data_IF_048649534652
#
_entry.id   IF_048649534652
#
_cell.length_a   1.000
_cell.length_b   1.000
_cell.length_c   1.000
_cell.angle_alpha   90.00
_cell.angle_beta   90.00
_cell.angle_gamma   90.00
#
_symmetry.space_group_name_H-M   'P 1'
#
loop_
_entity.id
_entity.type
_entity.pdbx_description
1 polymer ?
#
# COMPACT_ATOMS: atom_id res chain seq x y z
N UNK A 1 45.73 44.09 32.33
CA UNK A 1 45.67 43.33 30.96
C UNK A 1 44.47 42.58 30.62
N UNK A 2 43.50 42.87 29.73
CA UNK A 2 42.47 41.39 30.02
C UNK A 2 42.52 40.71 28.98
N UNK A 3 42.16 39.42 29.40
CA UNK A 3 41.94 38.14 28.30
C UNK A 3 40.48 37.68 28.76
N UNK A 4 39.98 38.36 27.44
CA UNK A 4 38.50 37.40 27.12
C UNK A 4 38.56 36.36 26.68
N UNK A 5 38.17 35.32 27.34
CA UNK A 5 38.08 33.40 26.65
C UNK A 5 36.94 33.34 25.82
N UNK A 6 37.27 33.53 24.72
CA UNK A 6 35.95 33.25 23.49
C UNK A 6 35.53 31.78 23.70
N UNK A 7 34.35 31.69 24.00
CA UNK A 7 33.54 30.24 23.62
C UNK A 7 33.91 30.29 21.79
N UNK A 8 34.46 29.30 21.41
CA UNK A 8 34.24 28.97 19.85
C UNK A 8 32.80 27.36 20.08
N UNK A 9 31.35 27.99 20.01
CA UNK A 9 30.47 26.75 19.96
C UNK A 9 30.26 26.75 18.55
N UNK A 10 30.70 25.72 17.59
CA UNK A 10 30.32 24.80 16.57
C UNK A 10 29.27 24.80 16.37
N UNK A 11 28.21 25.01 15.85
CA UNK A 11 27.07 24.68 15.49
C UNK A 11 27.30 23.41 13.99
N UNK A 12 27.33 22.36 14.46
CA UNK A 12 27.21 21.18 13.49
C UNK A 12 26.10 21.49 12.44
N UNK A 13 26.01 21.65 11.53
CA UNK A 13 24.94 21.54 10.66
C UNK A 13 24.69 19.92 10.13
N UNK A 14 24.09 19.11 10.75
CA UNK A 14 23.50 17.80 10.63
C UNK A 14 22.64 17.71 9.38
N UNK A 15 23.23 17.60 8.41
CA UNK A 15 22.11 17.44 6.85
C UNK A 15 21.70 16.16 6.79
N UNK A 16 19.99 15.86 7.92
CA UNK A 16 19.40 15.03 7.37
C UNK A 16 19.16 14.56 5.78
N UNK A 17 20.00 13.33 6.07
CA UNK A 17 19.99 12.58 4.73
C UNK A 17 18.21 12.04 4.86
N UNK A 18 17.54 12.80 4.29
CA UNK A 18 16.19 11.82 4.11
C UNK A 18 16.31 10.33 3.23
N UNK A 19 16.30 9.66 3.46
CA UNK A 19 16.87 8.47 2.99
C UNK A 19 15.43 8.15 2.40
N UNK A 20 15.68 7.98 1.00
CA UNK A 20 14.86 7.96 -0.12
C UNK A 20 14.38 6.80 -0.80
N UNK A 21 13.14 6.06 -0.08
CA UNK A 21 12.38 4.48 -0.26
C UNK A 21 12.51 4.13 -1.32
N UNK A 22 13.40 2.93 -1.65
CA UNK A 22 13.43 2.59 -2.87
C UNK A 22 12.05 2.47 -3.59
N UNK A 23 12.23 2.83 -4.61
CA UNK A 23 10.89 2.68 -5.81
C UNK A 23 10.03 1.54 -5.93
N UNK A 24 10.17 0.49 -5.72
CA UNK A 24 9.76 -0.87 -5.90
C UNK A 24 8.84 -0.95 -4.20
N UNK A 25 9.40 -0.33 -3.59
CA UNK A 25 8.76 -0.15 -2.26
C UNK A 25 7.43 0.64 -2.15
N UNK A 26 6.88 1.25 -2.72
CA UNK A 26 5.79 2.24 -3.17
C UNK A 26 4.38 1.19 -3.32
N UNK A 27 3.52 1.55 -2.64
CA UNK A 27 2.25 0.81 -2.59
C UNK A 27 1.71 1.76 -3.30
N UNK A 28 -0.08 1.69 -3.77
CA UNK A 28 -1.25 1.89 -3.30
C UNK A 28 -2.28 1.86 -2.53
N UNK A 29 -2.94 2.79 -2.03
CA UNK A 29 -4.08 2.75 -0.97
C UNK A 29 -4.68 4.11 -1.22
N UNK A 30 -6.05 3.68 -0.82
CA UNK A 30 -7.25 5.25 -1.09
C UNK A 30 -7.05 5.57 0.51
N UNK A 31 -7.01 7.04 0.25
CA UNK A 31 -7.32 7.65 1.51
C UNK A 31 -8.17 9.15 0.98
N UNK A 32 -8.98 9.83 2.26
CA UNK A 32 -9.09 11.01 1.90
C UNK A 32 -8.58 12.26 1.54
N UNK A 33 -8.66 13.26 0.73
CA UNK A 33 -8.14 14.39 0.64
C UNK A 33 -9.14 15.10 0.04
N UNK A 34 -9.40 16.26 1.41
CA UNK A 34 -10.17 16.85 0.99
C UNK A 34 -11.67 16.90 0.89
N UNK A 35 -11.77 15.37 1.65
CA UNK A 35 -13.32 14.97 1.63
C UNK A 35 -13.64 14.02 0.48
N UNK A 36 -12.56 14.32 -0.39
CA UNK A 36 -12.60 13.31 -1.63
C UNK A 36 -11.74 12.30 -1.92
N UNK A 37 -12.42 10.84 -2.00
CA UNK A 37 -11.64 9.63 -1.65
C UNK A 37 -10.58 10.07 -2.44
N UNK A 38 -9.53 9.80 -2.97
CA UNK A 38 -8.30 9.63 -3.51
C UNK A 38 -7.47 8.29 -3.46
N UNK A 39 -7.07 7.85 -4.96
CA UNK A 39 -6.03 6.87 -4.64
C UNK A 39 -4.61 7.06 -4.81
N UNK A 40 -3.95 7.10 -3.71
CA UNK A 40 -2.60 7.44 -3.66
C UNK A 40 -1.13 6.21 -3.61
N UNK A 41 -0.54 7.06 -4.46
CA UNK A 41 0.82 6.25 -4.25
C UNK A 41 2.08 6.61 -3.79
N UNK A 42 2.66 5.94 -2.93
CA UNK A 42 3.31 6.54 -2.30
C UNK A 42 4.32 5.07 -1.19
N UNK A 43 5.07 5.70 -0.35
CA UNK A 43 5.26 4.59 1.02
C UNK A 43 5.60 5.82 2.18
N UNK A 44 5.09 5.43 3.59
CA UNK A 44 4.47 5.99 4.71
C UNK A 44 4.48 7.48 4.35
N UNK A 45 4.58 8.66 4.57
CA UNK A 45 3.95 9.91 4.59
C UNK A 45 3.97 10.50 2.98
N UNK A 46 4.67 9.73 2.02
CA UNK A 46 4.49 10.25 1.12
C UNK A 46 3.20 9.67 0.13
N UNK A 47 3.03 11.40 -0.57
CA UNK A 47 2.25 11.34 -1.52
C UNK A 47 2.45 11.74 -2.97
N UNK A 48 2.48 11.15 -3.98
CA UNK A 48 3.64 11.38 -4.84
C UNK A 48 2.66 11.37 -6.02
N UNK A 49 3.11 12.13 -7.09
CA UNK A 49 2.33 12.32 -8.29
C UNK A 49 1.69 10.93 -9.10
N UNK A 50 0.95 10.65 -8.65
CA UNK A 50 0.00 9.44 -9.29
C UNK A 50 -0.99 9.64 -9.86
N UNK A 51 -0.94 10.76 -10.65
CA UNK A 51 -1.80 11.31 -11.89
C UNK A 51 -0.61 10.61 -13.01
N UNK A 52 0.56 11.18 -12.55
CA UNK A 52 1.95 10.17 -13.40
C UNK A 52 1.71 8.69 -13.82
N UNK A 53 0.81 8.06 -12.71
CA UNK A 53 0.51 6.68 -12.72
C UNK A 53 -0.52 6.04 -13.36
N UNK A 54 -1.44 7.04 -13.36
CA UNK A 54 -2.95 6.63 -13.60
C UNK A 54 -2.49 5.54 -15.27
N UNK A 55 -1.76 5.73 -16.22
CA UNK A 55 -1.89 4.88 -17.26
C UNK A 55 -1.50 3.18 -17.15
N UNK A 56 -0.88 3.16 -15.47
CA UNK A 56 -0.49 2.11 -14.96
C UNK A 56 -1.63 1.58 -14.08
N UNK A 57 -2.70 1.67 -13.90
CA UNK A 57 -3.87 1.59 -13.21
C UNK A 57 -4.76 0.51 -14.56
N UNK A 58 -5.30 -0.57 -14.21
CA UNK A 58 -5.74 -1.12 -14.83
C UNK A 58 -7.15 -1.36 -14.73
N UNK A 59 -7.50 -1.46 -13.44
CA UNK A 59 -8.78 -1.25 -12.82
C UNK A 59 -9.56 -0.58 -11.67
N UNK A 60 -10.36 -0.25 -11.89
CA UNK A 60 -10.91 0.61 -10.20
C UNK A 60 -12.67 0.71 -10.55
N UNK A 61 -12.72 -0.28 -9.54
CA UNK A 61 -14.35 -0.60 -9.36
C UNK A 61 -15.03 -0.31 -8.17
N UNK A 62 -16.08 0.24 -7.89
CA UNK A 62 -16.92 0.74 -6.75
C UNK A 62 -17.17 -0.29 -6.56
N UNK A 63 -17.95 -0.31 -5.39
CA UNK A 63 -19.10 -1.91 -4.62
C UNK A 63 -20.29 -1.12 -4.09
N UNK A 64 -21.37 -1.76 -4.10
CA UNK A 64 -22.08 -1.33 -2.89
C UNK A 64 -22.05 -2.23 -1.81
N UNK A 65 -22.92 -2.02 -1.13
CA UNK A 65 -22.74 -2.98 0.32
C UNK A 65 -23.20 -4.33 0.39
N UNK A 66 -24.07 -5.03 -0.82
CA UNK A 66 -23.90 -6.47 -1.90
C UNK A 66 -23.19 -6.80 -2.21
N UNK A 67 -21.58 -6.30 -2.53
CA UNK A 67 -20.40 -6.11 -3.47
C UNK A 67 -21.14 -6.15 -4.90
N UNK A 68 -22.11 -5.91 -5.20
CA UNK A 68 -22.64 -5.52 -6.57
C UNK A 68 -21.60 -4.18 -6.92
N UNK A 69 -21.28 -4.44 -8.13
CA UNK A 69 -20.27 -3.58 -8.93
C UNK A 69 -21.25 -2.23 -9.41
N UNK A 70 -20.59 -1.17 -8.74
CA UNK A 70 -20.79 0.42 -9.18
C UNK A 70 -20.08 1.31 -9.95
N UNK A 71 -20.46 2.15 -11.42
CA UNK A 71 -19.37 2.62 -11.75
C UNK A 71 -18.88 3.66 -11.50
N UNK A 72 -17.13 3.17 -11.61
CA UNK A 72 -16.41 4.44 -10.80
C UNK A 72 -15.43 4.47 -11.33
N UNK A 73 -14.79 5.68 -11.54
CA UNK A 73 -13.56 6.04 -12.17
C UNK A 73 -12.28 6.78 -11.17
N UNK A 74 -11.61 7.16 -12.39
CA UNK A 74 -10.68 8.05 -11.10
C UNK A 74 -10.13 9.53 -12.03
N UNK A 75 -10.83 10.56 -11.68
CA UNK A 75 -10.46 11.76 -12.01
C UNK A 75 -9.13 12.75 -11.86
N UNK A 76 -8.35 12.66 -12.40
CA UNK A 76 -6.80 13.67 -12.07
C UNK A 76 -7.61 15.44 -11.49
N UNK A 77 -7.23 15.27 -10.45
CA UNK A 77 -7.22 16.25 -9.73
C UNK A 77 -6.31 17.05 -8.97
N UNK A 78 -5.70 17.63 -10.12
CA UNK A 78 -3.80 18.53 -9.85
C UNK A 78 -2.95 17.06 -9.82
N UNK A 79 -2.54 16.33 -8.91
CA UNK A 79 -1.39 15.68 -8.82
C UNK A 79 -2.01 14.41 -8.01
N UNK A 80 -3.17 14.74 -7.99
CA UNK A 80 -3.89 13.53 -7.09
C UNK A 80 -5.22 13.04 -7.97
N UNK A 81 -5.41 11.67 -8.48
CA UNK A 81 -6.41 11.36 -9.03
C UNK A 81 -7.72 10.53 -7.50
N UNK A 82 -8.56 11.15 -7.89
CA UNK A 82 -9.98 10.98 -6.54
C UNK A 82 -11.06 10.07 -7.51
N UNK A 83 -11.88 8.88 -6.53
CA UNK A 83 -12.78 8.49 -7.30
C UNK A 83 -13.76 9.29 -7.00
N UNK A 84 -14.62 9.13 -8.81
CA UNK A 84 -15.83 9.45 -9.11
C UNK A 84 -16.65 8.09 -9.31
N UNK A 85 -17.71 8.24 -8.43
CA UNK A 85 -18.79 7.76 -8.94
C UNK A 85 -19.96 8.11 -8.69
N UNK A 86 -21.04 7.61 -9.27
CA UNK A 86 -22.78 7.58 -9.44
C UNK A 86 -23.63 7.55 -8.88
N UNK A 87 -22.64 6.52 -8.36
CA UNK A 87 -23.76 6.17 -6.49
C UNK A 87 -23.48 5.83 -5.44
N UNK A 88 -23.81 5.60 -4.30
CA UNK A 88 -22.29 5.89 -2.93
C UNK A 88 -21.82 4.17 -2.64
N UNK A 89 -20.59 4.34 -2.68
CA UNK A 89 -20.41 3.19 -2.72
C UNK A 89 -19.56 2.43 -0.97
N UNK A 90 -19.53 1.49 -0.96
CA UNK A 90 -19.76 0.53 0.89
C UNK A 90 -17.95 0.05 0.16
N UNK A 91 -17.60 -0.17 -0.98
CA UNK A 91 -16.03 -0.07 -1.15
C UNK A 91 -15.90 0.22 -2.29
N UNK A 92 -13.69 0.16 -2.52
CA UNK A 92 -13.28 0.86 -3.93
C UNK A 92 -12.38 -0.43 -3.72
N UNK A 93 -12.07 -1.08 -4.84
CA UNK A 93 -10.89 -1.52 -5.08
C UNK A 93 -10.21 -0.93 -6.76
N UNK A 94 -9.02 -1.08 -6.76
CA UNK A 94 -7.89 -0.65 -7.54
C UNK A 94 -6.82 -1.78 -8.32
N UNK A 95 -6.54 -1.78 -9.19
CA UNK A 95 -5.49 -2.86 -9.50
C UNK A 95 -4.37 -2.25 -10.59
N UNK A 96 -3.21 -2.61 -10.24
CA UNK A 96 -2.03 -1.39 -11.07
C UNK A 96 -0.91 -2.49 -11.46
N UNK A 97 -0.39 -2.78 -12.60
CA UNK A 97 0.56 -2.98 -12.93
C UNK A 97 1.77 -2.05 -13.15
N UNK A 98 2.65 -2.01 -12.17
CA UNK A 98 3.59 -1.18 -12.07
C UNK A 98 4.43 -1.21 -12.94
N UNK A 99 4.77 -2.51 -14.10
CA UNK A 99 5.65 -2.76 -14.83
C UNK A 99 7.10 -3.51 -14.29
N UNK A 100 8.01 -3.61 -15.27
CA UNK A 100 9.44 -4.69 -14.96
C UNK A 100 10.44 -3.17 -13.86
N UNK A 101 11.24 -3.50 -13.15
CA UNK A 101 12.01 -2.69 -12.36
C UNK A 101 13.32 -3.46 -12.12
N UNK A 102 14.35 -3.31 -12.73
CA UNK A 102 15.67 -3.74 -12.25
C UNK A 102 16.60 -3.07 -11.99
N UNK A 103 17.21 -2.97 -10.87
CA UNK A 103 17.95 -2.59 -10.09
C UNK A 103 19.73 -3.29 -10.59
N UNK A 104 20.76 -2.26 -10.62
CA UNK A 104 22.10 -2.39 -11.40
C UNK A 104 22.60 -1.98 -9.68
N UNK A 105 24.18 -2.36 -9.98
CA UNK A 105 25.25 -2.80 -8.94
C UNK A 105 25.22 -1.59 -7.90
N UNK A 106 24.75 -0.69 -8.54
CA UNK A 106 25.62 1.10 -7.94
C UNK A 106 24.00 1.76 -7.64
N UNK A 107 22.77 0.71 -7.15
CA UNK A 107 21.51 0.65 -6.39
C UNK A 107 20.86 1.34 -7.41
N UNK A 108 21.29 1.79 -8.18
CA UNK A 108 20.25 2.89 -9.38
C UNK A 108 18.94 1.74 -9.70
N UNK A 109 18.01 2.26 -10.40
CA UNK A 109 16.60 1.50 -10.41
C UNK A 109 16.11 2.00 -11.80
N UNK A 110 15.75 1.10 -13.02
CA UNK A 110 15.23 1.17 -13.92
C UNK A 110 14.12 0.67 -14.23
N UNK A 111 13.23 1.44 -15.06
CA UNK A 111 11.97 0.57 -15.24
C UNK A 111 12.41 -0.06 -16.40
N UNK A 112 12.74 -1.29 -16.35
CA UNK A 112 13.03 -2.19 -17.73
C UNK A 112 13.09 -3.55 -16.79
N UNK A 113 13.20 -4.40 -17.96
CA UNK A 113 13.29 -6.13 -17.25
C UNK A 113 15.10 -6.52 -17.65
N UNK A 114 15.02 -7.16 -17.17
CA UNK A 114 16.47 -8.27 -17.19
C UNK A 114 17.27 -7.98 -18.70
N UNK A 115 16.29 -8.05 -19.26
CA UNK A 115 16.48 -8.20 -20.98
C UNK A 115 16.84 -7.07 -21.74
N UNK A 116 17.12 -5.81 -21.29
CA UNK A 116 17.00 -4.51 -21.23
C UNK A 116 18.24 -4.20 -20.33
N UNK A 117 18.33 -4.68 -18.93
CA UNK A 117 19.30 -3.87 -18.20
C UNK A 117 20.09 -5.45 -17.62
N UNK A 118 21.04 -6.20 -18.76
CA UNK A 118 21.62 -7.18 -18.60
C UNK A 118 23.06 -7.80 -17.12
N UNK A 119 23.17 -6.38 -16.61
CA UNK A 119 23.72 -5.91 -15.38
C UNK A 119 23.34 -6.27 -14.14
N UNK A 120 21.79 -6.10 -14.37
CA UNK A 120 20.90 -6.40 -12.80
C UNK A 120 20.83 -7.31 -11.98
N UNK A 121 21.33 -6.11 -10.82
CA UNK A 121 21.55 -7.47 -9.17
C UNK A 121 20.34 -8.20 -8.97
N UNK A 122 19.11 -7.54 -9.81
CA UNK A 122 17.62 -7.33 -9.38
C UNK A 122 17.26 -7.19 -10.23
N UNK A 123 16.22 -8.33 -10.61
CA UNK A 123 14.89 -7.76 -11.31
C UNK A 123 13.49 -7.88 -11.38
N UNK A 124 12.58 -7.30 -11.34
CA UNK A 124 11.59 -7.50 -10.54
C UNK A 124 10.10 -7.21 -11.36
N UNK A 125 8.91 -7.60 -11.35
CA UNK A 125 7.82 -7.24 -12.29
C UNK A 125 7.04 -7.54 -10.89
N UNK A 126 6.37 -5.66 -10.62
CA UNK A 126 5.68 -5.15 -9.60
C UNK A 126 4.35 -5.07 -9.68
N UNK A 127 3.79 -5.76 -8.57
CA UNK A 127 1.75 -5.61 -9.14
C UNK A 127 1.46 -5.03 -7.51
N UNK A 128 0.53 -4.43 -7.60
CA UNK A 128 -0.35 -3.26 -6.57
C UNK A 128 -1.69 -3.20 -6.91
N UNK A 129 -2.27 -3.50 -5.46
CA UNK A 129 -3.60 -3.31 -5.03
C UNK A 129 -3.92 -3.18 -4.14
N UNK A 130 -5.34 -2.10 -4.08
CA UNK A 130 -5.82 -0.92 -3.23
C UNK A 130 -7.50 -1.79 -2.60
N UNK A 131 -7.90 -2.06 -1.68
CA UNK A 131 -9.20 -2.43 -1.14
C UNK A 131 -9.27 -0.91 -0.48
N UNK A 132 -10.60 -0.32 -0.40
CA UNK A 132 -10.95 0.71 0.26
C UNK A 132 -12.25 0.24 0.92
N UNK A 133 -12.27 -0.03 2.54
CA UNK A 133 -13.67 0.28 2.56
C UNK A 133 -14.26 1.56 3.67
N UNK A 134 -15.53 1.92 3.07
CA UNK A 134 -15.94 3.32 3.45
C UNK A 134 -17.07 3.35 4.82
N UNK A 135 -17.33 1.87 4.78
CA UNK A 135 -17.86 1.11 6.23
C UNK A 135 -17.37 0.17 6.90
N UNK A 136 -18.06 -0.24 7.91
CA UNK A 136 -18.32 -1.50 8.37
C UNK A 136 -18.76 -2.70 7.81
N UNK A 137 -18.08 -3.37 6.75
CA UNK A 137 -18.85 -4.36 6.15
C UNK A 137 -19.90 -5.51 7.32
N UNK A 138 -20.80 -5.70 6.12
CA UNK A 138 -22.15 -6.38 6.82
C UNK A 138 -21.77 -7.89 6.41
N UNK A 139 -21.24 -8.26 5.40
CA UNK A 139 -21.30 -9.46 4.66
C UNK A 139 -19.32 -9.71 4.46
N UNK A 140 -18.71 -10.49 4.44
CA UNK A 140 -17.59 -11.12 4.12
C UNK A 140 -17.13 -10.40 2.66
N UNK A 141 -15.90 -9.76 2.88
CA UNK A 141 -15.55 -9.31 1.79
C UNK A 141 -14.93 -10.35 0.95
N UNK A 142 -15.14 -9.97 -0.74
CA UNK A 142 -15.22 -11.08 -1.54
C UNK A 142 -14.07 -10.90 -2.22
N UNK A 143 -13.23 -12.12 -2.88
CA UNK A 143 -12.45 -11.71 -3.62
C UNK A 143 -12.99 -11.18 -4.93
N UNK A 144 -11.99 -9.53 -5.14
CA UNK A 144 -12.55 -9.02 -6.08
C UNK A 144 -11.84 -9.81 -8.00
N UNK A 145 -11.85 -9.47 -9.02
CA UNK A 145 -11.57 -9.98 -9.98
C UNK A 145 -10.75 -8.82 -10.69
N UNK A 146 -9.51 -9.69 -10.91
CA UNK A 146 -7.95 -9.13 -11.51
C UNK A 146 -7.50 -9.21 -10.15
N UNK A 147 -7.40 -8.97 -8.50
CA UNK A 147 -6.98 -9.24 -7.52
C UNK A 147 -6.55 -10.41 -7.24
N UNK A 148 -4.84 -10.55 -8.25
CA UNK A 148 -4.30 -11.31 -7.89
C UNK A 148 -3.24 -11.93 -6.76
N UNK A 149 -3.67 -10.19 -5.84
CA UNK A 149 -2.99 -10.42 -4.15
C UNK A 149 -4.13 -9.44 -3.56
N UNK A 150 -4.50 -10.03 -2.60
CA UNK A 150 -5.78 -9.49 -1.36
C UNK A 150 -5.72 -9.83 -0.44
N UNK A 151 -5.86 -8.69 0.68
CA UNK A 151 -5.81 -8.65 1.88
C UNK A 151 -7.14 -8.40 2.56
N UNK A 152 -7.72 -9.37 3.23
CA UNK A 152 -9.68 -9.04 3.57
C UNK A 152 -9.15 -9.51 5.42
N UNK A 153 -10.17 -8.40 6.31
CA UNK A 153 -10.61 -9.14 7.54
C UNK A 153 -11.09 -10.52 7.74
N UNK A 154 -10.42 -11.20 8.16
CA UNK A 154 -10.81 -12.70 8.64
C UNK A 154 -12.17 -12.79 9.02
N UNK A 155 -12.84 -11.90 9.94
CA UNK A 155 -13.61 -11.79 10.73
C UNK A 155 -14.90 -10.89 9.98
N UNK A 156 -16.00 -10.48 10.25
CA UNK A 156 -16.90 -9.58 10.13
C UNK A 156 -16.65 -8.31 10.81
N UNK A 157 -16.68 -8.63 12.20
CA UNK A 157 -16.89 -7.64 13.16
C UNK A 157 -15.00 -7.02 13.62
N UNK A 158 -14.77 -6.22 12.01
CA UNK A 158 -13.34 -5.47 12.40
C UNK A 158 -13.22 -4.41 13.82
N UNK A 159 -12.45 -4.68 14.51
CA UNK A 159 -12.33 -4.07 15.88
C UNK A 159 -12.05 -2.41 15.28
N UNK A 160 -13.10 -2.05 16.48
CA UNK A 160 -13.39 -0.65 16.52
C UNK A 160 -12.58 0.36 17.14
N UNK A 161 -11.71 -0.14 18.35
CA UNK A 161 -10.63 0.50 18.69
C UNK A 161 -9.07 0.14 18.72
N UNK A 162 -8.26 1.38 18.56
CA UNK A 162 -7.43 1.20 18.49
C UNK A 162 -6.29 0.12 19.80
N UNK A 163 -5.43 -0.47 19.39
CA UNK A 163 -4.92 -1.09 20.01
C UNK A 163 -5.44 -2.68 20.37
N UNK A 164 -7.06 -2.99 19.84
CA UNK A 164 -7.24 -3.76 19.89
C UNK A 164 -6.74 -5.04 18.50
N UNK A 165 -6.71 -6.65 18.69
CA UNK A 165 -6.35 -7.42 17.84
C UNK A 165 -7.28 -7.72 16.65
N UNK A 166 -6.51 -7.18 15.35
CA UNK A 166 -7.73 -7.87 14.39
C UNK A 166 -6.82 -9.23 13.40
N UNK A 167 -7.60 -10.10 12.98
CA UNK A 167 -7.46 -11.20 12.16
C UNK A 167 -7.86 -10.68 10.66
N UNK A 168 -6.85 -10.74 9.50
CA UNK A 168 -6.86 -10.74 8.56
C UNK A 168 -6.27 -12.17 7.89
N UNK A 169 -6.78 -11.96 7.18
CA UNK A 169 -6.49 -13.01 5.64
C UNK A 169 -6.02 -12.62 4.41
N UNK A 170 -4.71 -13.16 4.05
CA UNK A 170 -4.27 -13.05 2.36
C UNK A 170 -4.16 -14.04 1.43
N UNK A 171 -5.17 -13.79 0.35
CA UNK A 171 -5.43 -14.63 -0.43
C UNK A 171 -4.20 -14.07 -1.49
N UNK A 172 -3.42 -15.45 -2.46
CA UNK A 172 -2.66 -15.31 -3.61
C UNK A 172 -3.31 -16.54 -4.34
N UNK A 173 -3.27 -15.81 -5.99
CA UNK A 173 -4.29 -16.34 -7.47
C UNK A 173 -5.59 -16.86 -6.39
N UNK A 174 -6.31 -16.18 -5.87
CA UNK A 174 -7.88 -17.01 -4.83
C UNK A 174 -7.82 -17.59 -3.99
N UNK A 175 -6.21 -18.14 -3.41
CA UNK A 175 -6.09 -18.95 -2.62
C UNK A 175 -5.48 -18.32 -1.25
N UNK A 176 -6.00 -19.15 -0.36
CA UNK A 176 -5.34 -18.38 1.37
C UNK A 176 -3.25 -19.19 1.07
N UNK A 177 -2.69 -17.78 1.55
CA UNK A 177 -0.92 -17.68 0.65
C UNK A 177 -0.20 -18.03 2.32
N UNK A 178 0.13 -18.42 2.73
CA UNK A 178 1.26 -18.72 4.01
C UNK A 178 2.32 -18.07 4.04
N UNK A 179 3.12 -17.54 4.71
CA UNK A 179 4.39 -16.31 5.01
C UNK A 179 4.70 -14.86 3.96
N UNK A 180 3.20 -14.80 3.71
CA UNK A 180 2.52 -13.34 3.19
C UNK A 180 2.93 -12.07 4.32
N UNK A 181 3.54 -11.46 3.63
CA UNK A 181 4.22 -10.37 5.31
C UNK A 181 3.00 -9.18 5.00
N UNK A 182 2.55 -9.19 6.26
CA UNK A 182 1.28 -7.74 6.61
C UNK A 182 1.90 -7.11 7.86
N UNK A 183 2.26 -5.66 6.82
CA UNK A 183 2.01 -4.47 7.72
C UNK A 183 0.90 -3.77 8.40
N UNK A 184 0.95 -3.55 9.78
CA UNK A 184 -0.14 -2.98 10.43
C UNK A 184 -0.79 -1.43 10.60
N UNK A 185 1.00 -0.91 9.58
CA UNK A 185 0.63 0.66 9.48
C UNK A 185 1.50 0.95 8.45
N UNK A 186 1.19 0.76 7.20
CA UNK A 186 1.99 1.26 6.25
C UNK A 186 2.17 2.62 5.67
N UNK A 187 1.47 3.78 6.46
CA UNK A 187 1.39 4.83 6.34
C UNK A 187 2.58 5.47 7.54
N UNK A 188 2.05 5.51 8.63
CA UNK A 188 2.91 5.89 9.94
C UNK A 188 4.36 5.11 9.99
N UNK A 189 4.26 3.78 9.95
CA UNK A 189 5.30 2.47 9.56
C UNK A 189 5.66 1.97 9.01
N UNK A 190 6.52 2.52 7.32
CA UNK A 190 6.61 1.66 6.47
C UNK A 190 8.42 1.17 6.66
N UNK A 191 8.35 0.92 7.75
CA UNK A 191 9.64 0.26 7.65
C UNK A 191 9.31 -0.67 9.44
N UNK A 192 8.33 -0.99 9.38
CA UNK A 192 7.55 -2.26 10.68
C UNK A 192 8.96 -3.05 10.52
N UNK A 193 9.23 -3.07 11.79
CA UNK A 193 10.05 -4.48 12.48
C UNK A 193 9.66 -5.36 12.55
N UNK A 194 10.03 -6.82 12.07
CA UNK A 194 9.28 -7.99 12.23
C UNK A 194 7.76 -7.72 11.88
N UNK A 195 7.11 -7.63 10.70
CA UNK A 195 5.57 -7.78 10.44
C UNK A 195 5.34 -9.25 10.96
N UNK A 196 3.80 -8.80 11.12
CA UNK A 196 3.57 -10.48 11.37
C UNK A 196 3.73 -11.34 9.84
N UNK A 197 3.64 -12.74 9.65
CA UNK A 197 2.93 -13.54 8.70
C UNK A 197 2.04 -14.39 8.94
N UNK A 198 1.51 -14.22 7.63
CA UNK A 198 0.50 -15.44 7.42
C UNK A 198 1.06 -16.80 8.14
N UNK A 199 0.00 -17.34 8.74
CA UNK A 199 -0.04 -18.87 8.44
C UNK A 199 -0.34 -19.97 7.52
N UNK A 200 -0.47 -21.39 7.65
CA UNK A 200 -0.63 -22.61 6.40
C UNK A 200 -2.80 -22.04 6.22
N UNK A 201 -3.43 -21.16 6.82
CA UNK A 201 -4.80 -21.38 6.29
C UNK A 201 -4.77 -19.28 5.92
N UNK A 202 -3.30 -18.83 5.69
CA UNK A 202 -3.74 -18.02 5.00
C UNK A 202 -3.80 -16.41 5.98
N UNK A 203 -4.05 -16.54 7.48
CA UNK A 203 -4.36 -15.81 8.37
C UNK A 203 -3.05 -15.14 9.20
N UNK A 204 -3.39 -14.23 9.38
CA UNK A 204 -2.18 -13.35 10.77
C UNK A 204 -3.08 -12.46 11.52
N UNK A 205 -2.50 -12.11 12.63
CA UNK A 205 -3.52 -11.43 13.65
C UNK A 205 -2.26 -10.00 13.65
N UNK A 206 -2.80 -9.02 13.82
CA UNK A 206 -2.33 -7.90 13.76
C UNK A 206 -2.90 -7.04 14.97
N UNK A 207 -1.98 -5.73 15.43
CA UNK A 207 -2.45 -4.98 16.46
C UNK A 207 -3.47 -3.28 15.76
N UNK A 208 -4.45 -3.22 15.54
CA UNK A 208 -4.93 -2.16 14.84
C UNK A 208 -4.45 -1.19 15.52
N UNK A 209 -3.48 0.04 14.90
CA UNK A 209 -2.69 0.82 15.20
C UNK A 209 -2.99 2.20 15.32
N UNK A 210 -4.56 2.44 14.49
CA UNK A 210 -4.79 3.94 14.21
C UNK A 210 -6.31 3.73 15.21
N UNK A 211 -6.61 4.89 16.04
CA UNK A 211 -8.25 5.34 15.83
C UNK A 211 -8.18 6.93 14.55
N UNK A 212 -8.77 6.15 13.70
CA UNK A 212 -9.22 6.76 12.77
C UNK A 212 -8.23 5.91 11.31
N UNK A 213 -7.36 6.81 10.37
CA UNK A 213 -7.30 6.03 9.30
C UNK A 213 -6.36 5.42 9.45
N UNK A 214 -6.78 3.78 8.73
CA UNK A 214 -5.64 2.28 8.88
C UNK A 214 -5.22 2.34 7.56
N UNK A 215 -4.35 1.56 7.24
CA UNK A 215 -3.87 1.30 5.82
C UNK A 215 -3.12 -0.18 6.26
N UNK A 216 -3.21 -1.36 5.89
CA UNK A 216 -2.40 -2.21 6.10
C UNK A 216 -2.40 -2.69 4.77
N UNK A 217 -1.29 -3.57 4.95
CA UNK A 217 -0.32 -3.60 3.79
C UNK A 217 0.23 -4.85 3.23
N UNK A 218 -0.37 -5.90 2.85
CA UNK A 218 -0.09 -7.17 2.57
C UNK A 218 1.48 -7.23 1.04
N UNK A 219 2.30 -8.36 1.72
CA UNK A 219 3.30 -8.30 0.55
C UNK A 219 3.62 -9.44 0.40
N UNK A 220 3.61 -9.88 -0.57
CA UNK A 220 3.82 -11.51 -0.96
C UNK A 220 4.86 -11.68 -2.87
N UNK A 221 5.97 -11.94 -2.44
CA UNK A 221 6.92 -12.46 -3.35
C UNK A 221 6.76 -13.67 -3.97
N UNK A 222 6.02 -13.74 -5.69
CA UNK A 222 5.81 -14.91 -5.65
C UNK A 222 6.79 -15.40 -6.86
N UNK A 223 6.84 -16.92 -7.56
CA UNK A 223 7.51 -16.99 -8.16
C UNK A 223 7.09 -16.19 -9.75
N UNK A 224 8.18 -15.69 -10.40
CA UNK A 224 7.97 -14.80 -11.97
C UNK A 224 7.80 -16.36 -12.50
N UNK A 225 6.55 -15.86 -13.55
CA UNK A 225 6.69 -17.17 -14.87
C UNK A 225 7.05 -16.34 -15.84
N UNK A 226 7.74 -14.72 -16.36
CA UNK A 226 8.52 -14.36 -17.05
C UNK A 226 10.46 -14.51 -17.12
N UNK A 227 10.94 -14.89 -18.00
CA UNK A 227 12.30 -14.71 -18.02
C UNK A 227 13.22 -13.64 -17.58
N UNK A 228 12.10 -12.41 -17.85
CA UNK A 228 12.85 -11.25 -17.71
C UNK A 228 13.15 -10.44 -16.03
N UNK A 229 12.58 -11.02 -15.17
CA UNK A 229 12.50 -11.21 -13.90
C UNK A 229 12.98 -11.89 -12.97
N UNK A 230 13.38 -11.94 -11.75
CA UNK A 230 13.96 -13.23 -10.71
C UNK A 230 12.66 -13.47 -9.54
N UNK A 231 11.68 -12.56 -9.58
CA UNK A 231 10.84 -12.57 -9.16
C UNK A 231 9.47 -11.63 -9.17
N UNK A 232 8.23 -12.18 -9.13
CA UNK A 232 7.06 -11.23 -9.56
C UNK A 232 6.77 -10.63 -8.00
N UNK A 233 6.81 -9.22 -7.24
CA UNK A 233 5.81 -8.69 -5.82
C UNK A 233 4.80 -8.15 -5.90
N UNK A 234 4.24 -8.54 -5.25
CA UNK A 234 2.51 -8.15 -5.06
C UNK A 234 2.62 -7.53 -3.62
N UNK A 235 1.96 -6.19 -3.39
CA UNK A 235 1.98 -5.64 -2.46
C UNK A 235 0.15 -5.28 -2.65
N UNK A 236 -0.77 -5.38 -1.87
CA UNK A 236 -2.00 -5.28 -1.56
C UNK A 236 -2.51 -4.43 -0.43
N UNK A 237 -3.11 -3.40 -0.26
CA UNK A 237 -3.71 -2.77 0.81
C UNK A 237 -5.15 -2.90 1.07
N UNK A 238 -5.13 -3.24 1.80
CA UNK A 238 -6.79 -2.14 2.92
C UNK A 238 -6.86 -1.28 3.68
N UNK A 239 -7.63 -0.25 3.48
CA UNK A 239 -7.28 0.95 3.94
C UNK A 239 -9.35 0.90 4.79
N UNK A 240 -9.56 1.17 5.67
CA UNK A 240 -10.53 2.03 6.11
C UNK A 240 -10.11 2.69 7.44
N UNK A 241 -11.43 3.45 7.67
CA UNK A 241 -11.34 5.28 9.06
C UNK A 241 -11.96 4.48 10.14
N UNK A 242 -11.33 4.54 11.71
CA UNK A 242 -12.07 4.02 12.30
C UNK A 242 -12.69 5.22 13.26
N UNK A 243 -13.66 5.44 13.53
CA UNK A 243 -14.30 6.37 14.01
C UNK A 243 -13.94 7.10 15.00
N UNK A 244 -13.74 8.63 14.94
CA UNK A 244 -13.26 9.08 16.55
C UNK A 244 -14.41 9.31 17.14
N UNK A 245 -14.00 10.27 18.87
CA UNK A 245 -15.31 10.54 19.33
C UNK A 245 -15.92 11.88 19.01
N UNK A 246 -16.80 11.74 19.72
CA UNK A 246 -17.77 13.21 18.86
C UNK A 246 -16.98 14.38 19.09
N UNK A 247 -16.67 15.76 18.37
CA UNK A 247 -16.36 16.75 18.86
C UNK A 247 -17.15 17.82 19.72
#
# INVERSE_FOLDING_TARGET
MRLVRTLSVALGVSTLLAATAPVGAHGIWFAQRARQLALVYGVGADDLDAVKRLPLVKTVTGYDSDWAPVTTSLRAAGAIPVVDSDEPVAAVAATMDYGYWSKTPDGEWHNKGRDEVPNATLAEHNFKYAVHLTQVPTKPVPLFEGHTLQVVPADLAIPQKMGEPMKVRVYYKGKPVAGATVMQDYVNDPDEVAPAKTGADGTATIKLRNQGINVLMAIYVGQATDKKVDHEEYRASLSFVLPHLPE
#
